data_IF_785756229570
#
_entry.id   IF_785756229570
#
_cell.length_a   1.000
_cell.length_b   1.000
_cell.length_c   1.000
_cell.angle_alpha   90.00
_cell.angle_beta   90.00
_cell.angle_gamma   90.00
#
_symmetry.space_group_name_H-M   'P 1'
#
loop_
_entity.id
_entity.type
_entity.pdbx_description
1 polymer ?
#
# COMPACT_ATOMS: atom_id res chain seq x y z
N UNK A 1 3.06 -3.97 11.19
CA UNK A 1 3.23 -3.14 9.56
C UNK A 1 3.10 -1.99 9.56
N UNK A 2 2.59 -0.88 10.25
CA UNK A 2 2.31 0.24 10.51
C UNK A 2 3.93 0.77 10.80
N UNK A 3 3.81 1.97 9.91
CA UNK A 3 5.10 2.90 9.51
C UNK A 3 6.19 1.71 8.67
N UNK A 4 5.76 0.58 8.28
CA UNK A 4 6.34 -0.27 7.31
C UNK A 4 6.56 0.31 5.89
N UNK A 5 7.67 -0.01 5.20
CA UNK A 5 7.54 -0.04 3.66
C UNK A 5 7.25 -1.07 3.16
N UNK A 6 6.50 -0.70 1.86
CA UNK A 6 5.75 -1.93 0.99
C UNK A 6 6.19 -1.57 -0.17
N UNK A 7 5.61 -2.74 -1.18
CA UNK A 7 5.74 -2.80 -2.88
C UNK A 7 4.76 -3.41 -2.72
N UNK A 8 3.89 -2.49 -4.07
CA UNK A 8 2.44 -3.49 -4.69
C UNK A 8 2.79 -4.14 -4.99
N UNK A 9 2.47 -5.58 -5.10
CA UNK A 9 2.65 -6.54 -5.98
C UNK A 9 1.44 -6.77 -6.98
N UNK A 10 0.89 -5.91 -7.20
CA UNK A 10 -0.72 -5.96 -8.43
C UNK A 10 -0.95 -4.22 -8.18
N UNK A 11 -1.62 -3.95 -9.42
CA UNK A 11 -2.45 -2.57 -9.89
C UNK A 11 -3.66 -2.67 -8.80
N UNK A 12 -3.19 -1.21 -8.11
CA UNK A 12 -4.19 -0.83 -7.01
C UNK A 12 -5.12 0.42 -7.67
N UNK A 13 -6.33 0.40 -7.28
CA UNK A 13 -6.79 2.04 -8.05
C UNK A 13 -8.10 2.10 -6.59
N UNK A 14 -7.81 3.30 -6.15
CA UNK A 14 -9.07 3.70 -5.13
C UNK A 14 -8.62 4.88 -5.57
N UNK A 15 -10.34 5.72 -5.31
CA UNK A 15 -10.93 6.97 -5.69
C UNK A 15 -9.87 8.22 -6.45
N UNK A 16 -10.12 7.38 -7.48
CA UNK A 16 -9.84 7.95 -8.83
C UNK A 16 -8.13 7.71 -8.93
N UNK A 17 -7.37 7.10 -8.24
CA UNK A 17 -5.93 7.36 -8.06
C UNK A 17 -5.41 5.91 -8.68
N UNK A 18 -4.95 5.70 -9.68
CA UNK A 18 -4.10 4.10 -9.72
C UNK A 18 -2.61 4.02 -9.43
N UNK A 19 -2.37 3.05 -8.77
CA UNK A 19 -0.72 2.80 -8.53
C UNK A 19 -0.55 1.89 -9.37
N UNK A 20 0.64 1.52 -9.93
CA UNK A 20 0.95 0.13 -10.73
C UNK A 20 1.68 -0.79 -9.61
N UNK A 21 1.92 -2.51 -10.04
CA UNK A 21 2.67 -2.66 -9.10
C UNK A 21 4.13 -2.29 -9.20
N UNK A 22 5.07 -2.65 -7.88
CA UNK A 22 6.47 -2.05 -8.07
C UNK A 22 6.27 -0.87 -7.28
N UNK A 23 5.35 -0.10 -7.61
CA UNK A 23 5.47 1.11 -6.56
C UNK A 23 5.49 0.98 -5.49
N UNK A 24 5.88 1.93 -4.62
CA UNK A 24 6.37 1.66 -2.76
C UNK A 24 5.48 3.01 -1.75
N UNK A 25 5.44 2.86 -1.06
CA UNK A 25 4.44 3.14 -0.17
C UNK A 25 4.79 3.04 0.96
N UNK A 26 4.40 3.69 2.31
CA UNK A 26 4.57 3.50 3.54
C UNK A 26 2.94 2.90 4.27
N UNK A 27 3.10 2.05 5.12
CA UNK A 27 1.76 1.72 6.00
C UNK A 27 1.68 2.27 7.04
N UNK A 28 0.30 3.51 7.16
CA UNK A 28 0.09 4.03 7.66
C UNK A 28 -1.35 3.56 8.49
N UNK A 29 -2.25 2.77 8.46
CA UNK A 29 -2.75 2.26 8.95
C UNK A 29 -3.12 0.74 8.60
N UNK A 30 -3.53 -0.74 9.87
CA UNK A 30 -4.02 -1.49 9.40
C UNK A 30 -5.41 -1.48 10.03
N UNK A 31 -6.47 -2.10 8.97
CA UNK A 31 -7.49 -2.25 9.54
C UNK A 31 -8.31 -3.28 9.64
N UNK A 32 -8.81 -3.58 10.01
CA UNK A 32 -9.76 -5.01 10.29
C UNK A 32 -10.08 -5.96 9.13
N UNK A 33 -9.85 -6.81 8.72
CA UNK A 33 -10.46 -7.44 7.42
C UNK A 33 -8.89 -7.42 6.12
N UNK A 34 -8.03 -6.90 6.61
CA UNK A 34 -6.77 -7.19 5.94
C UNK A 34 -6.45 -5.99 4.99
N UNK A 35 -6.97 -5.15 5.19
CA UNK A 35 -6.66 -3.77 4.37
C UNK A 35 -6.09 -3.04 5.30
N UNK A 36 -5.32 -2.31 4.27
CA UNK A 36 -4.27 -1.10 4.66
C UNK A 36 -4.27 0.18 4.33
N UNK A 37 -4.23 1.05 5.08
CA UNK A 37 -3.85 2.36 4.08
C UNK A 37 -2.64 3.06 4.35
N UNK A 38 -2.22 3.19 2.96
CA UNK A 38 -0.69 3.33 2.22
C UNK A 38 -0.58 4.15 2.11
N UNK A 39 0.25 5.23 2.16
CA UNK A 39 0.63 6.72 1.36
C UNK A 39 1.83 6.06 0.59
N UNK A 40 1.60 6.18 -0.67
CA UNK A 40 2.56 6.10 -1.36
C UNK A 40 3.51 7.09 -1.83
N UNK A 41 4.93 7.00 -2.58
CA UNK A 41 5.89 7.72 -2.63
C UNK A 41 5.62 8.91 -3.31
N UNK A 42 4.23 8.82 -4.23
CA UNK A 42 4.08 10.23 -4.64
C UNK A 42 3.15 11.25 -4.10
N UNK A 43 3.04 10.76 -2.37
CA UNK A 43 2.43 11.75 -1.50
C UNK A 43 0.56 11.26 -1.43
N UNK A 44 0.05 9.89 -2.56
CA UNK A 44 -0.95 9.77 -2.44
C UNK A 44 -1.49 8.81 -1.87
N UNK A 45 -2.52 8.59 -1.53
CA UNK A 45 -3.35 7.30 -0.31
C UNK A 45 -3.56 6.24 -0.95
N UNK A 46 -3.46 5.03 -1.02
CA UNK A 46 -4.10 4.30 -1.59
C UNK A 46 -4.53 3.06 -0.49
N UNK A 47 -5.34 2.56 -0.67
CA UNK A 47 -5.82 0.88 0.01
C UNK A 47 -5.67 -0.52 -0.48
N UNK A 48 -4.31 -1.31 -0.41
CA UNK A 48 -4.53 -2.64 -1.51
C UNK A 48 -4.93 -3.17 0.20
N UNK A 49 -4.77 -4.34 -0.02
CA UNK A 49 -5.06 -4.88 0.87
C UNK A 49 -3.73 -6.12 1.06
N UNK A 50 -3.63 -6.70 1.79
CA UNK A 50 -2.15 -7.66 2.60
C UNK A 50 -1.88 -8.14 1.50
N UNK A 51 -2.66 -8.89 0.64
CA UNK A 51 -2.16 -9.93 -0.43
C UNK A 51 -1.94 -8.98 -1.90
N UNK A 52 -1.81 -7.76 -2.00
CA UNK A 52 -1.50 -6.55 -3.07
C UNK A 52 -0.39 -6.11 -2.68
N UNK A 53 0.32 -6.63 -1.05
CA UNK A 53 1.70 -5.64 -0.97
C UNK A 53 2.85 -7.33 -0.69
N UNK A 54 4.03 -6.37 -0.56
CA UNK A 54 5.35 -7.16 0.17
C UNK A 54 5.83 -6.27 0.50
N UNK A 55 6.02 -6.30 2.33
CA UNK A 55 7.03 -5.42 3.16
C UNK A 55 8.06 -5.71 2.58
N UNK A 56 8.83 -4.49 2.69
CA UNK A 56 10.50 -4.64 2.63
C UNK A 56 11.08 -5.07 3.85
N UNK A 57 12.19 -5.86 3.30
CA UNK A 57 13.20 -6.67 4.27
C UNK A 57 13.49 -5.55 5.17
N UNK A 58 13.85 -5.64 6.34
CA UNK A 58 14.52 -4.42 7.31
C UNK A 58 16.26 -5.09 7.23
#
# INVERSE_FOLDING_TARGET
MRGNRITLTADIEALGTRHRAGEQGTVEEVHAGGHLTVRMDDGRHNFPTRDEVTTDPQ
#
